data_IF_524702004799
#
_entry.id   IF_524702004799
#
_cell.length_a   1.000
_cell.length_b   1.000
_cell.length_c   1.000
_cell.angle_alpha   90.00
_cell.angle_beta   90.00
_cell.angle_gamma   90.00
#
_symmetry.space_group_name_H-M   'P 1'
#
loop_
_entity.id
_entity.type
_entity.pdbx_description
1 polymer ?
#
# COMPACT_ATOMS: atom_id res chain seq x y z
N UNK A 1 19.95 -9.14 7.79
CA UNK A 1 18.64 -8.99 6.90
C UNK A 1 19.01 -8.25 5.70
N UNK A 2 18.36 -8.70 4.57
CA UNK A 2 18.09 -8.14 3.36
C UNK A 2 17.79 -6.74 4.19
N UNK A 3 17.93 -5.39 3.06
CA UNK A 3 17.64 -4.41 3.38
C UNK A 3 17.09 -3.64 1.66
N UNK A 4 16.47 -3.14 1.32
CA UNK A 4 16.81 -2.08 0.20
C UNK A 4 17.13 -0.76 0.43
N UNK A 5 18.29 -0.41 -0.10
CA UNK A 5 18.72 0.46 -0.09
C UNK A 5 18.18 1.44 -1.42
N UNK A 6 17.29 1.81 -2.03
CA UNK A 6 17.02 2.55 -2.98
C UNK A 6 17.42 3.63 -3.49
N UNK A 7 17.86 4.23 -2.02
CA UNK A 7 18.75 5.61 -2.50
C UNK A 7 20.50 5.56 -3.24
N UNK A 8 21.15 4.21 -2.76
CA UNK A 8 22.34 3.62 -3.37
C UNK A 8 22.24 3.41 -4.93
N UNK A 9 20.90 3.28 -5.45
CA UNK A 9 20.74 2.33 -6.81
C UNK A 9 21.47 2.98 -8.02
N UNK A 10 22.51 2.76 -8.63
CA UNK A 10 22.60 3.03 -10.15
C UNK A 10 22.42 3.38 -10.83
N UNK A 11 22.39 3.85 -11.79
CA UNK A 11 21.40 4.11 -13.05
C UNK A 11 21.14 2.75 -13.89
N UNK A 12 21.91 1.83 -13.85
CA UNK A 12 21.51 0.54 -14.59
C UNK A 12 20.18 -0.20 -13.63
N UNK A 13 20.89 -0.13 -12.42
CA UNK A 13 19.52 -0.57 -11.20
C UNK A 13 17.90 -0.05 -11.78
N UNK A 14 18.53 1.40 -11.58
CA UNK A 14 16.77 2.16 -11.63
C UNK A 14 16.38 1.99 -12.80
N UNK A 15 16.95 1.58 -14.25
CA UNK A 15 16.56 1.12 -15.54
C UNK A 15 16.06 -0.61 -15.47
N UNK A 16 16.64 -1.17 -15.05
CA UNK A 16 16.23 -2.01 -14.87
C UNK A 16 14.91 -2.38 -13.98
N UNK A 17 14.39 -1.60 -13.05
CA UNK A 17 13.34 -1.57 -12.13
C UNK A 17 12.37 -0.86 -13.30
N UNK A 18 12.79 0.15 -13.99
CA UNK A 18 11.46 1.00 -14.73
C UNK A 18 11.04 0.05 -15.86
N UNK A 19 12.04 -0.82 -16.91
CA UNK A 19 11.41 -1.83 -17.49
C UNK A 19 10.64 -3.02 -16.79
N UNK A 20 10.68 -3.23 -15.61
CA UNK A 20 9.72 -3.90 -14.86
C UNK A 20 8.25 -3.43 -14.71
N UNK A 21 8.26 -1.91 -14.83
CA UNK A 21 6.77 -1.30 -14.43
C UNK A 21 5.51 -1.56 -15.21
N UNK A 22 5.96 -1.35 -16.69
CA UNK A 22 5.31 -1.62 -18.00
C UNK A 22 6.11 -1.28 -19.60
N UNK A 23 5.47 -2.42 -20.31
CA UNK A 23 5.74 -2.51 -21.76
C UNK A 23 6.51 -1.07 -22.08
N UNK A 24 5.48 0.25 -21.81
CA UNK A 24 5.77 1.54 -22.49
C UNK A 24 6.97 2.16 -21.79
N UNK A 25 7.48 1.47 -21.15
CA UNK A 25 8.34 2.28 -19.91
C UNK A 25 9.88 2.16 -21.08
N UNK A 26 9.91 0.91 -21.92
CA UNK A 26 11.21 0.96 -22.33
C UNK A 26 11.55 1.79 -23.47
N UNK A 27 10.74 2.38 -23.74
CA UNK A 27 10.81 3.90 -24.28
C UNK A 27 11.55 4.96 -23.72
N UNK A 28 11.46 4.84 -22.57
CA UNK A 28 12.44 5.81 -21.77
C UNK A 28 13.71 5.57 -21.35
N UNK A 29 13.84 4.30 -21.01
CA UNK A 29 15.09 3.43 -20.70
C UNK A 29 16.13 4.42 -20.95
N UNK A 30 16.68 4.61 -22.06
CA UNK A 30 17.83 5.28 -22.93
C UNK A 30 17.73 6.83 -22.49
N UNK A 31 16.47 7.24 -21.93
CA UNK A 31 16.75 8.52 -21.77
C UNK A 31 17.15 8.66 -20.34
N UNK A 32 16.46 7.81 -19.68
CA UNK A 32 17.09 7.59 -17.92
C UNK A 32 19.29 6.97 -17.75
N UNK A 33 19.20 6.58 -18.90
CA UNK A 33 20.71 6.00 -18.64
C UNK A 33 21.38 6.74 -19.09
N UNK A 34 20.92 7.80 -19.92
CA UNK A 34 22.05 8.99 -20.63
C UNK A 34 21.90 10.02 -19.41
N UNK A 35 20.64 10.24 -18.50
CA UNK A 35 20.65 11.75 -17.81
C UNK A 35 21.30 10.86 -16.35
N UNK A 36 21.87 9.75 -16.15
CA UNK A 36 22.10 8.97 -14.85
C UNK A 36 21.56 9.10 -14.40
N UNK A 37 20.03 8.30 -14.06
CA UNK A 37 19.20 8.86 -13.01
C UNK A 37 19.64 7.82 -11.91
N UNK A 38 20.09 8.03 -10.88
CA UNK A 38 20.13 7.11 -9.98
C UNK A 38 18.71 7.17 -8.80
N UNK A 39 19.36 6.00 -7.80
CA UNK A 39 18.22 6.13 -6.89
C UNK A 39 17.83 7.15 -6.09
N UNK A 40 18.63 8.04 -5.59
CA UNK A 40 18.74 9.28 -4.91
C UNK A 40 17.46 9.96 -5.78
N UNK A 41 17.56 10.42 -6.94
CA UNK A 41 16.91 11.17 -7.70
C UNK A 41 15.57 10.40 -8.05
N UNK A 42 15.33 9.44 -8.48
CA UNK A 42 14.27 8.03 -8.63
C UNK A 42 13.15 8.65 -7.48
N UNK A 43 13.95 8.60 -5.91
CA UNK A 43 12.76 8.76 -5.27
C UNK A 43 12.58 10.02 -4.75
N UNK A 44 13.23 11.02 -5.54
CA UNK A 44 12.78 12.50 -5.37
C UNK A 44 11.75 13.35 -6.71
N UNK A 45 12.11 12.13 -7.60
CA UNK A 45 11.62 12.60 -8.70
C UNK A 45 10.01 13.33 -8.97
N UNK A 46 10.33 14.21 -9.75
CA UNK A 46 8.67 15.21 -9.85
C UNK A 46 8.70 15.43 -11.49
N UNK A 47 7.08 15.48 -11.27
CA UNK A 47 6.23 15.13 -12.97
C UNK A 47 7.04 15.96 -14.10
N UNK A 48 7.64 16.87 -13.63
CA UNK A 48 8.47 17.79 -14.70
C UNK A 48 9.43 17.74 -15.08
N UNK A 49 10.43 16.79 -13.99
CA UNK A 49 11.48 15.62 -14.11
C UNK A 49 11.34 14.77 -15.34
N UNK A 50 10.40 14.12 -15.38
CA UNK A 50 10.10 12.87 -16.02
C UNK A 50 9.64 13.56 -17.41
N UNK A 51 9.27 15.23 -17.14
CA UNK A 51 9.00 15.63 -19.10
C UNK A 51 10.03 15.99 -19.57
N UNK A 52 11.11 15.91 -18.60
CA UNK A 52 12.05 16.55 -19.32
C UNK A 52 13.40 15.02 -19.73
N UNK A 53 12.74 13.76 -19.24
CA UNK A 53 13.13 12.91 -19.61
C UNK A 53 13.17 12.47 -20.39
N UNK A 54 11.38 13.19 -21.75
CA UNK A 54 11.05 12.92 -22.34
C UNK A 54 9.70 12.45 -22.29
N UNK A 55 9.12 12.21 -20.80
CA UNK A 55 7.87 11.65 -20.61
C UNK A 55 6.31 12.74 -20.55
N UNK A 56 6.24 12.68 -21.73
CA UNK A 56 5.01 14.01 -21.59
C UNK A 56 3.63 13.09 -21.63
N UNK A 57 3.54 12.01 -22.00
CA UNK A 57 2.32 11.13 -21.47
C UNK A 57 1.94 11.08 -19.88
N UNK A 58 0.79 11.59 -19.52
CA UNK A 58 0.51 11.68 -17.71
C UNK A 58 -0.16 10.41 -17.29
N UNK A 59 -0.70 9.48 -18.27
CA UNK A 59 -0.37 8.09 -18.64
C UNK A 59 0.82 6.94 -17.55
N UNK A 60 2.02 7.46 -18.24
CA UNK A 60 3.25 7.22 -18.48
C UNK A 60 3.83 7.49 -17.01
N UNK A 61 3.90 9.33 -17.03
CA UNK A 61 4.26 9.54 -15.51
C UNK A 61 3.65 9.09 -14.21
N UNK A 62 2.37 8.41 -13.94
CA UNK A 62 1.88 8.27 -13.65
C UNK A 62 2.03 7.15 -12.81
N UNK A 63 2.07 6.01 -14.01
CA UNK A 63 3.07 4.58 -13.47
C UNK A 63 4.08 4.60 -12.86
N UNK A 64 5.14 5.26 -13.17
CA UNK A 64 6.37 5.80 -12.41
C UNK A 64 6.14 6.13 -11.40
N UNK A 65 5.54 7.34 -11.35
CA UNK A 65 5.40 8.04 -9.95
C UNK A 65 4.30 7.15 -8.63
N UNK A 66 3.76 6.55 -9.22
CA UNK A 66 2.89 5.19 -8.23
C UNK A 66 4.23 4.54 -7.78
N UNK A 67 4.52 4.07 -9.11
CA UNK A 67 5.81 3.19 -8.40
C UNK A 67 7.09 3.81 -6.95
N UNK A 68 7.10 4.37 -7.51
CA UNK A 68 8.24 5.47 -6.48
C UNK A 68 7.33 5.59 -5.59
N UNK A 69 6.35 5.70 -5.27
CA UNK A 69 5.91 6.22 -3.93
C UNK A 69 6.13 4.64 -3.35
N UNK A 70 5.59 3.06 -4.12
CA UNK A 70 6.04 1.92 -3.49
C UNK A 70 7.19 1.86 -2.95
N UNK A 71 8.47 2.18 -3.73
CA UNK A 71 10.00 2.35 -3.74
C UNK A 71 10.10 3.07 -2.40
N UNK A 72 9.78 4.63 -2.01
CA UNK A 72 9.75 5.08 -0.70
C UNK A 72 9.03 4.57 0.27
N UNK A 73 7.69 3.76 0.11
CA UNK A 73 7.27 3.32 1.47
C UNK A 73 8.18 1.81 1.77
N UNK A 74 9.24 0.90 0.68
CA UNK A 74 10.29 0.31 0.85
C UNK A 74 11.48 0.78 1.64
N UNK A 75 11.64 1.89 1.34
CA UNK A 75 13.39 2.59 1.56
C UNK A 75 12.85 3.47 2.92
N UNK A 76 11.73 3.50 3.36
CA UNK A 76 11.47 4.79 4.81
C UNK A 76 11.01 3.95 5.62
N UNK A 77 10.19 2.92 5.69
CA UNK A 77 8.89 2.20 6.37
C UNK A 77 8.82 0.75 6.50
N UNK A 78 9.71 -0.29 5.55
CA UNK A 78 9.97 -1.41 6.09
C UNK A 78 10.05 -2.01 7.27
N UNK A 79 11.00 -1.25 7.91
CA UNK A 79 11.60 -1.60 9.25
C UNK A 79 10.64 -0.65 10.26
N UNK A 80 9.65 0.05 10.09
CA UNK A 80 9.08 0.60 11.28
C UNK A 80 7.42 0.21 10.73
N UNK A 81 6.91 -0.09 9.85
CA UNK A 81 5.15 -0.15 9.56
C UNK A 81 5.34 -1.80 10.27
N UNK A 82 4.12 -1.59 11.15
CA UNK A 82 3.51 -2.29 11.74
C UNK A 82 2.12 -2.46 11.95
N UNK A 83 1.18 -3.49 12.65
CA UNK A 83 0.04 -3.32 12.45
C UNK A 83 -0.45 -2.03 13.74
N UNK A 84 -0.21 -1.92 14.86
CA UNK A 84 -0.33 -0.47 15.18
C UNK A 84 0.11 0.62 14.62
N UNK A 85 1.32 1.01 13.91
CA UNK A 85 1.44 1.66 13.06
C UNK A 85 0.48 2.13 11.79
N UNK A 86 -0.04 1.47 11.61
CA UNK A 86 -0.62 1.01 9.93
C UNK A 86 -2.06 1.88 10.78
N UNK A 87 -2.70 1.30 11.84
CA UNK A 87 -4.09 1.97 12.95
C UNK A 87 -4.04 3.11 13.37
N UNK A 88 -2.38 4.03 13.61
CA UNK A 88 -2.41 4.70 14.21
C UNK A 88 -2.84 6.00 12.75
N UNK A 89 -2.35 5.86 11.87
CA UNK A 89 -2.71 6.28 10.45
C UNK A 89 -3.89 6.69 10.13
N UNK A 90 -4.54 5.53 10.49
CA UNK A 90 -5.98 5.41 10.07
C UNK A 90 -7.08 6.04 10.83
N UNK A 91 -6.21 6.01 12.61
CA UNK A 91 -6.92 6.70 13.53
C UNK A 91 -6.95 8.52 13.52
N UNK A 92 -5.70 8.81 12.85
CA UNK A 92 -5.36 10.14 12.60
C UNK A 92 -6.15 10.79 11.55
N UNK A 93 -6.23 10.22 10.54
CA UNK A 93 -6.52 10.43 9.07
C UNK A 93 -8.75 10.77 9.41
N UNK A 94 -9.00 9.76 10.23
CA UNK A 94 -10.19 9.25 10.95
C UNK A 94 -11.28 10.49 11.73
N UNK A 95 -9.89 10.79 12.78
CA UNK A 95 -9.92 12.19 13.83
C UNK A 95 -10.08 13.30 13.07
N UNK A 96 -9.19 13.28 12.29
CA UNK A 96 -9.09 14.78 11.37
C UNK A 96 -10.21 15.32 10.55
N UNK A 97 -10.73 14.18 9.89
CA UNK A 97 -11.90 14.16 8.83
C UNK A 97 -13.28 14.23 10.08
N UNK A 98 -13.20 13.62 11.06
CA UNK A 98 -14.81 13.85 12.13
C UNK A 98 -13.95 15.08 12.53
N UNK A 99 -13.18 15.50 13.12
CA UNK A 99 -13.35 17.11 13.60
C UNK A 99 -13.80 17.94 12.58
N UNK A 100 -13.04 18.16 11.43
CA UNK A 100 -13.75 19.07 9.96
C UNK A 100 -14.80 19.23 9.79
N UNK A 101 -15.79 18.06 9.84
CA UNK A 101 -17.24 17.60 9.67
C UNK A 101 -17.88 17.98 11.45
N UNK A 102 -17.57 17.80 11.98
CA UNK A 102 -18.18 18.50 13.39
C UNK A 102 -18.06 19.89 13.79
N UNK A 103 -17.15 20.70 13.24
CA UNK A 103 -17.11 22.19 13.94
C UNK A 103 -17.15 22.61 11.79
N UNK A 104 -17.87 22.18 10.90
CA UNK A 104 -18.21 22.48 9.87
C UNK A 104 -19.94 23.26 9.68
N UNK A 105 -20.32 23.81 9.51
CA UNK A 105 -21.44 24.29 8.83
C UNK A 105 -21.76 24.23 7.66
N UNK A 106 -21.06 23.54 6.99
CA UNK A 106 -21.04 22.77 5.64
C UNK A 106 -21.97 22.01 5.78
N UNK A 107 -23.57 21.99 4.94
CA UNK A 107 -24.24 20.98 4.58
C UNK A 107 -23.49 20.53 2.97
N UNK A 108 -23.03 20.52 1.99
CA UNK A 108 -22.43 20.17 1.64
C UNK A 108 -20.77 19.49 1.41
N UNK A 109 -20.34 18.71 0.12
CA UNK A 109 -19.03 17.86 0.53
C UNK A 109 -18.11 19.04 -0.11
N UNK A 110 -17.15 19.97 0.13
CA UNK A 110 -15.99 20.43 -0.53
C UNK A 110 -14.72 19.95 -1.24
N UNK A 111 -14.22 20.19 -2.10
CA UNK A 111 -13.56 19.16 -2.28
C UNK A 111 -12.33 19.07 -1.74
N UNK A 112 -12.01 19.74 -0.44
CA UNK A 112 -11.18 19.34 0.65
C UNK A 112 -11.31 18.33 1.35
N UNK A 113 -12.79 18.35 1.95
CA UNK A 113 -13.40 16.81 2.53
C UNK A 113 -13.23 16.06 1.15
N UNK A 114 -13.49 15.85 0.30
CA UNK A 114 -13.40 14.84 -0.77
C UNK A 114 -12.03 14.61 -1.05
N UNK A 115 -10.96 14.79 -0.54
CA UNK A 115 -9.55 14.78 -0.55
C UNK A 115 -9.54 14.65 0.87
N UNK A 116 -9.87 14.58 1.87
CA UNK A 116 -9.92 13.80 3.35
C UNK A 116 -10.11 12.62 3.39
N UNK A 117 -11.15 12.45 2.86
CA UNK A 117 -12.03 11.14 2.76
C UNK A 117 -11.10 10.25 2.01
N UNK A 118 -10.46 10.41 0.76
CA UNK A 118 -10.07 9.90 0.16
C UNK A 118 -8.59 9.32 0.32
N UNK A 119 -8.11 10.35 1.61
CA UNK A 119 -6.82 9.92 2.22
C UNK A 119 -7.59 9.19 3.40
N UNK A 120 -8.53 9.08 4.01
CA UNK A 120 -8.92 8.32 5.06
C UNK A 120 -9.29 7.08 3.97
N UNK A 121 -9.69 6.53 3.28
CA UNK A 121 -9.63 5.66 2.44
C UNK A 121 -8.38 4.83 2.06
N UNK A 122 -7.77 5.47 1.60
CA UNK A 122 -6.20 5.13 1.51
C UNK A 122 -5.46 4.67 2.88
N UNK A 123 -5.48 5.10 3.66
CA UNK A 123 -4.98 4.81 4.90
C UNK A 123 -5.63 3.24 5.27
N UNK A 124 -6.88 3.05 4.83
CA UNK A 124 -7.59 1.78 5.10
C UNK A 124 -6.30 0.59 4.53
N UNK A 125 -6.44 0.68 2.98
CA UNK A 125 -5.50 -0.22 2.11
C UNK A 125 -4.74 -0.66 3.01
N UNK A 126 -3.67 -0.13 3.31
CA UNK A 126 -2.63 -0.85 4.12
C UNK A 126 -3.28 -1.59 5.00
N UNK A 127 -3.62 -1.38 5.96
CA UNK A 127 -3.85 -1.94 7.18
C UNK A 127 -5.34 -2.83 6.80
N UNK A 128 -6.14 -3.18 5.91
CA UNK A 128 -6.43 -4.63 5.63
C UNK A 128 -5.35 -5.39 5.05
N UNK A 129 -4.80 -4.65 4.08
CA UNK A 129 -3.93 -5.96 3.68
C UNK A 129 -2.65 -6.47 3.91
N UNK A 130 -2.48 -5.94 5.82
CA UNK A 130 -1.76 -6.44 6.68
C UNK A 130 -2.92 -7.45 7.10
N UNK A 131 -3.92 -7.38 7.55
CA UNK A 131 -4.97 -8.31 8.45
C UNK A 131 -5.23 -9.40 6.73
N UNK A 132 -5.27 -9.29 6.05
CA UNK A 132 -4.92 -10.12 5.08
C UNK A 132 -4.44 -11.01 5.19
N UNK A 133 -2.97 -10.99 5.53
CA UNK A 133 -1.78 -12.22 5.60
C UNK A 133 -1.18 -12.46 7.03
N UNK A 134 -0.67 -13.70 7.12
CA UNK A 134 -0.03 -14.17 7.98
C UNK A 134 0.70 -13.02 9.15
N UNK A 135 0.74 -13.30 10.22
CA UNK A 135 -0.12 -14.18 10.96
C UNK A 135 -1.26 -13.46 11.61
N UNK A 136 -1.95 -12.67 10.93
CA UNK A 136 -3.35 -12.31 11.13
C UNK A 136 -4.73 -13.10 10.95
N UNK A 137 -4.13 -13.49 9.61
CA UNK A 137 -5.41 -14.31 8.29
C UNK A 137 -5.49 -15.25 9.40
N UNK A 138 -7.29 -15.30 9.38
CA UNK A 138 -7.80 -16.90 10.10
C UNK A 138 -7.88 -16.68 11.77
N UNK A 139 -7.04 -15.80 12.03
CA UNK A 139 -7.11 -15.55 13.71
C UNK A 139 -8.86 -14.45 13.65
N UNK A 140 -9.50 -14.87 14.69
CA UNK A 140 -11.15 -14.76 14.45
C UNK A 140 -11.21 -13.42 15.03
N UNK A 141 -10.27 -12.68 15.71
CA UNK A 141 -10.44 -11.16 16.07
C UNK A 141 -10.10 -10.34 15.20
N UNK A 142 -8.81 -10.92 14.28
CA UNK A 142 -8.11 -9.88 13.25
C UNK A 142 -8.74 -9.81 12.17
N UNK A 143 -9.69 -11.11 11.40
CA UNK A 143 -10.88 -11.69 10.81
C UNK A 143 -11.93 -10.18 11.04
N UNK A 144 -12.51 -10.40 12.24
CA UNK A 144 -13.59 -9.04 12.78
C UNK A 144 -13.14 -7.86 12.40
N UNK A 145 -12.15 -7.61 12.51
CA UNK A 145 -11.65 -6.11 12.84
C UNK A 145 -11.74 -5.77 11.37
N UNK A 146 -10.84 -6.82 10.33
CA UNK A 146 -10.49 -6.72 8.80
C UNK A 146 -12.24 -6.57 8.19
N UNK A 147 -13.38 -7.43 8.63
CA UNK A 147 -14.54 -7.32 8.00
C UNK A 147 -15.20 -5.76 7.91
N UNK A 148 -15.21 -5.69 9.59
CA UNK A 148 -15.55 -4.13 9.87
C UNK A 148 -14.78 -3.28 9.31
N UNK A 149 -13.65 -3.27 8.89
CA UNK A 149 -13.05 -1.87 8.58
C UNK A 149 -13.05 -1.94 7.11
N UNK A 150 -12.77 -2.88 6.23
CA UNK A 150 -13.58 -2.89 4.93
C UNK A 150 -14.92 -2.86 4.75
N UNK A 151 -15.92 -3.06 5.74
CA UNK A 151 -17.42 -2.14 5.32
C UNK A 151 -17.45 -1.05 5.26
N UNK A 152 -16.66 0.05 6.73
CA UNK A 152 -16.63 1.32 6.87
C UNK A 152 -15.93 1.81 5.78
N UNK A 153 -14.55 1.33 5.29
CA UNK A 153 -14.03 1.67 4.24
C UNK A 153 -14.65 1.82 2.40
N UNK A 154 -15.54 1.15 2.58
CA UNK A 154 -16.09 1.10 1.29
C UNK A 154 -17.88 1.95 1.44
N UNK A 155 -18.38 2.11 2.66
CA UNK A 155 -19.37 3.09 2.89
C UNK A 155 -18.99 4.78 2.91
N UNK A 156 -17.29 4.61 3.36
CA UNK A 156 -16.96 5.39 3.16
C UNK A 156 -16.26 6.30 1.28
N UNK A 157 -16.45 5.10 0.83
CA UNK A 157 -15.94 5.95 -0.77
C UNK A 157 -17.02 5.89 -1.22
N UNK A 158 -18.33 4.95 -1.22
CA UNK A 158 -19.34 5.05 -2.01
C UNK A 158 -19.98 6.79 -1.47
N UNK A 159 -19.90 6.86 0.06
CA UNK A 159 -20.37 8.05 0.12
C UNK A 159 -20.11 9.02 -1.26
N UNK A 160 -18.42 9.36 -0.85
CA UNK A 160 -17.65 10.50 -1.94
C UNK A 160 -18.39 10.06 -2.76
N UNK A 161 -18.52 9.07 -3.78
CA UNK A 161 -19.06 8.88 -5.15
C UNK A 161 -20.53 9.41 -5.20
N UNK A 162 -21.40 9.11 -4.37
CA UNK A 162 -22.53 9.51 -4.09
C UNK A 162 -23.16 11.29 -4.01
N UNK A 163 -21.88 11.72 -4.06
CA UNK A 163 -22.48 13.59 -3.19
C UNK A 163 -23.82 14.19 -3.37
N UNK A 164 -24.22 14.18 -4.72
CA UNK A 164 -25.17 14.79 -4.90
C UNK A 164 -27.10 14.04 -4.90
N UNK A 165 -27.28 12.92 -4.22
CA UNK A 165 -27.98 12.55 -3.72
C UNK A 165 -28.27 11.87 -2.43
N UNK A 166 -27.42 11.58 -1.97
CA UNK A 166 -27.84 11.30 -0.17
C UNK A 166 -28.34 12.62 0.60
N UNK A 167 -29.41 12.40 1.31
CA UNK A 167 -29.83 12.92 2.79
C UNK A 167 -28.58 12.89 3.82
N UNK A 168 -27.94 14.14 3.98
CA UNK A 168 -27.09 14.65 5.09
C UNK A 168 -25.73 13.49 4.87
N UNK A 169 -24.91 13.98 3.79
CA UNK A 169 -24.04 13.61 3.74
C UNK A 169 -22.61 13.46 4.92
N UNK A 170 -22.54 14.61 5.24
CA UNK A 170 -22.20 15.01 6.53
C UNK A 170 -22.04 14.09 7.59
N UNK A 171 -22.95 14.13 8.18
CA UNK A 171 -23.49 13.71 9.22
C UNK A 171 -23.02 11.68 9.37
N UNK A 172 -23.27 11.47 7.80
CA UNK A 172 -23.13 9.62 8.04
C UNK A 172 -21.64 9.47 7.50
N UNK A 173 -20.75 10.84 7.11
CA UNK A 173 -19.39 10.55 6.50
C UNK A 173 -18.35 10.57 8.24
N UNK A 174 -19.05 11.26 8.84
CA UNK A 174 -18.22 11.88 9.77
C UNK A 174 -18.83 10.78 11.32
N UNK A 175 -19.96 9.98 11.19
CA UNK A 175 -20.25 8.90 12.04
C UNK A 175 -19.32 7.74 11.52
N UNK A 176 -19.24 7.74 10.17
CA UNK A 176 -18.13 6.23 9.60
C UNK A 176 -17.22 6.77 9.91
N UNK A 177 -16.46 7.88 9.96
CA UNK A 177 -15.42 8.32 10.15
C UNK A 177 -14.55 7.47 12.33
N UNK A 178 -16.12 8.69 12.72
CA UNK A 178 -15.67 8.01 13.97
C UNK A 178 -16.04 6.51 14.45
N UNK A 179 -16.84 5.86 13.77
CA UNK A 179 -16.44 4.38 14.32
C UNK A 179 -14.55 3.76 13.30
N UNK A 180 -14.56 4.25 12.44
CA UNK A 180 -13.02 3.85 12.19
C UNK A 180 -12.43 4.21 13.18
N UNK A 181 -12.00 5.28 13.37
CA UNK A 181 -11.13 6.14 14.54
C UNK A 181 -11.90 4.79 15.77
N UNK A 182 -12.17 5.06 16.09
CA UNK A 182 -12.10 3.71 17.45
C UNK A 182 -11.99 2.57 17.49
N UNK A 183 -12.20 1.81 15.68
CA UNK A 183 -11.83 0.73 15.88
C UNK A 183 -10.02 0.65 15.47
N UNK A 184 -9.68 1.53 15.04
CA UNK A 184 -8.47 1.99 14.96
C UNK A 184 -7.75 2.49 16.19
N UNK A 185 -8.23 2.86 17.27
CA UNK A 185 -7.96 3.38 18.41
C UNK A 185 -8.08 1.82 19.82
N UNK A 186 -8.63 1.25 19.42
CA UNK A 186 -8.78 -0.38 19.73
C UNK A 186 -7.57 -1.37 19.54
N UNK A 187 -7.33 -1.14 18.24
CA UNK A 187 -6.08 -1.90 17.68
C UNK A 187 -4.54 -1.63 18.61
N UNK A 188 -4.93 -0.14 18.61
CA UNK A 188 -3.46 0.77 19.40
C UNK A 188 -3.62 0.19 20.95
N UNK A 189 -4.43 0.47 21.57
CA UNK A 189 -5.16 0.66 23.26
C UNK A 189 -5.31 -0.71 23.67
N UNK A 190 -5.98 -1.53 22.77
CA UNK A 190 -6.29 -2.80 23.58
C UNK A 190 -6.08 -4.09 23.47
N UNK A 191 -5.35 -3.97 22.16
CA UNK A 191 -5.39 -5.37 21.17
C UNK A 191 -3.27 -5.69 22.30
N UNK A 192 -3.76 -6.70 23.53
CA UNK A 192 -2.51 -7.05 23.67
C UNK A 192 -1.48 -8.27 23.23
N UNK A 193 -1.74 -8.77 22.14
CA UNK A 193 -1.23 -9.54 21.18
C UNK A 193 0.34 -8.59 20.64
N UNK A 194 1.71 -9.16 21.12
CA UNK A 194 2.87 -8.35 20.82
C UNK A 194 3.55 -8.54 19.19
N UNK A 195 2.55 -9.30 18.51
CA UNK A 195 2.49 -9.23 16.86
C UNK A 195 2.35 -8.07 16.24
N UNK A 196 1.18 -7.40 16.98
CA UNK A 196 0.83 -5.82 16.20
C UNK A 196 1.67 -4.76 16.15
N UNK A 197 3.14 -5.60 17.22
CA UNK A 197 4.38 -4.19 16.91
C UNK A 197 5.25 -5.08 16.37
N UNK A 198 5.01 -6.21 15.82
CA UNK A 198 6.49 -6.48 14.91
C UNK A 198 6.45 -5.93 13.66
N UNK A 199 7.05 -5.30 13.47
CA UNK A 199 7.60 -4.70 11.91
C UNK A 199 7.69 -5.90 10.63
N UNK A 200 7.38 -5.54 9.55
CA UNK A 200 7.59 -6.67 8.44
C UNK A 200 8.91 -6.23 8.19
N UNK A 201 9.57 -7.67 7.71
CA UNK A 201 11.03 -7.77 7.84
C UNK A 201 11.18 -8.61 6.04
N UNK A 202 12.48 -8.22 5.35
CA UNK A 202 12.73 -8.34 4.21
C UNK A 202 14.08 -9.44 4.50
N UNK A 203 13.53 -11.07 3.90
CA UNK A 203 14.08 -11.90 3.51
C UNK A 203 14.74 -12.58 1.89
N UNK A 204 15.93 -12.49 1.18
CA UNK A 204 16.74 -12.78 0.45
C UNK A 204 16.54 -14.61 0.61
N UNK A 205 15.60 -14.95 -0.26
CA UNK A 205 15.34 -16.40 -0.34
C UNK A 205 15.71 -16.42 -2.00
N UNK A 206 16.88 -18.15 -1.95
CA UNK A 206 17.48 -18.32 -3.02
C UNK A 206 16.75 -19.66 -2.93
N UNK A 207 16.10 -20.05 -4.44
CA UNK A 207 15.58 -21.48 -4.91
C UNK A 207 16.36 -21.96 -5.99
N UNK A 208 16.90 -23.45 -5.98
CA UNK A 208 17.39 -23.75 -6.61
C UNK A 208 16.86 -24.50 -8.03
N UNK A 209 16.27 -24.34 -9.11
CA UNK A 209 15.92 -24.75 -9.98
C UNK A 209 16.63 -26.05 -10.21
N UNK A 210 16.04 -27.01 -10.28
CA UNK A 210 16.74 -28.31 -10.86
C UNK A 210 16.23 -29.05 -11.95
N UNK A 211 15.82 -29.78 -12.87
CA UNK A 211 14.94 -30.15 -13.38
C UNK A 211 13.58 -29.90 -13.87
N UNK A 212 13.12 -29.49 -12.18
CA UNK A 212 12.06 -29.01 -11.99
C UNK A 212 11.33 -27.73 -11.79
N UNK A 213 10.32 -26.98 -12.15
CA UNK A 213 10.01 -25.66 -11.80
C UNK A 213 9.96 -25.51 -10.63
N UNK A 214 10.47 -23.75 -9.95
CA UNK A 214 10.42 -23.70 -8.50
C UNK A 214 9.16 -24.01 -8.13
N UNK A 215 8.17 -24.11 -8.50
CA UNK A 215 6.65 -24.46 -7.74
C UNK A 215 5.92 -23.73 -6.71
N UNK A 216 5.83 -22.21 -7.06
CA UNK A 216 4.84 -21.60 -6.72
C UNK A 216 4.69 -20.89 -7.78
N UNK A 217 3.25 -20.17 -7.55
CA UNK A 217 2.08 -19.39 -8.51
C UNK A 217 2.05 -17.78 -7.69
N UNK A 218 2.75 -17.01 -8.58
CA UNK A 218 2.04 -15.59 -8.21
C UNK A 218 0.89 -15.12 -8.70
N UNK A 219 0.22 -14.55 -7.79
CA UNK A 219 -1.09 -13.86 -8.28
C UNK A 219 -1.24 -12.14 -7.69
N UNK A 220 -2.03 -11.39 -8.44
CA UNK A 220 -2.14 -10.34 -7.64
C UNK A 220 -3.40 -10.45 -6.82
N UNK A 221 -3.47 -9.82 -5.96
CA UNK A 221 -4.32 -9.73 -4.66
C UNK A 221 -5.15 -8.77 -5.31
N UNK A 222 -6.52 -8.64 -4.07
CA UNK A 222 -7.74 -7.53 -4.86
C UNK A 222 -6.45 -5.77 -4.55
N UNK A 223 -5.41 -5.08 -4.25
CA UNK A 223 -4.79 -4.57 -4.11
C UNK A 223 -3.65 -4.03 -5.23
N UNK A 224 -3.88 -4.70 -5.99
CA UNK A 224 -2.70 -5.18 -7.40
C UNK A 224 -1.47 -5.37 -6.89
N UNK A 225 -1.28 -5.91 -5.58
CA UNK A 225 -0.06 -6.70 -4.90
C UNK A 225 0.30 -8.10 -5.35
N UNK A 226 1.35 -8.16 -6.15
CA UNK A 226 1.31 -9.74 -6.44
C UNK A 226 1.61 -10.64 -5.33
N UNK A 227 1.44 -11.76 -4.83
CA UNK A 227 1.57 -12.67 -3.72
C UNK A 227 2.03 -14.16 -4.49
N UNK A 228 2.47 -15.10 -3.58
CA UNK A 228 2.69 -16.18 -3.77
C UNK A 228 1.16 -16.66 -3.24
N UNK A 229 0.56 -17.15 -4.19
CA UNK A 229 -1.20 -18.00 -3.76
C UNK A 229 -1.09 -19.29 -3.79
N UNK A 230 0.15 -20.00 -4.53
CA UNK A 230 -0.11 -21.56 -3.81
C UNK A 230 2.07 -22.07 -3.81
N UNK A 231 1.69 -23.32 -3.12
CA UNK A 231 3.21 -23.48 -3.08
C UNK A 231 2.88 -25.24 -3.70
N UNK A 232 3.06 -25.72 -4.37
CA UNK A 232 3.01 -27.02 -4.94
C UNK A 232 3.74 -27.79 -4.05
N UNK A 233 2.96 -29.07 -3.46
CA UNK A 233 3.81 -30.02 -2.47
C UNK A 233 5.36 -30.64 -3.00
N UNK A 234 6.04 -31.03 -2.79
CA UNK A 234 7.41 -31.51 -2.85
C UNK A 234 8.25 -30.51 -4.00
N UNK A 235 7.76 -29.25 -3.99
CA UNK A 235 8.50 -28.76 -5.01
C UNK A 235 9.98 -27.90 -4.68
N UNK A 236 10.46 -27.58 -5.08
CA UNK A 236 11.69 -26.45 -4.88
C UNK A 236 11.27 -25.50 -3.60
N UNK A 237 10.22 -24.87 -4.08
CA UNK A 237 9.87 -23.82 -3.29
C UNK A 237 9.05 -24.72 -1.44
N UNK A 238 8.21 -25.73 -1.78
CA UNK A 238 7.57 -26.13 -0.84
C UNK A 238 8.71 -26.97 0.31
N UNK A 239 10.18 -27.40 -0.28
CA UNK A 239 11.38 -28.17 0.34
C UNK A 239 12.11 -27.17 0.79
N UNK A 240 11.97 -25.67 0.34
CA UNK A 240 12.68 -24.86 1.16
C UNK A 240 11.92 -24.39 2.14
N UNK A 241 10.88 -24.34 2.60
CA UNK A 241 10.49 -24.35 3.91
C UNK A 241 10.62 -22.83 4.37
N UNK A 242 11.28 -22.12 3.42
CA UNK A 242 11.44 -20.53 3.46
C UNK A 242 10.75 -19.32 2.21
N UNK A 243 9.68 -19.89 1.93
CA UNK A 243 8.72 -19.24 0.81
C UNK A 243 6.90 -19.61 1.74
N UNK A 244 6.14 -18.70 1.87
CA UNK A 244 4.86 -19.54 2.57
C UNK A 244 3.63 -18.47 1.81
N UNK A 245 2.23 -18.78 1.97
CA UNK A 245 1.60 -18.50 1.07
C UNK A 245 1.10 -17.23 1.29
N UNK A 246 0.84 -16.01 0.50
CA UNK A 246 0.31 -14.54 0.77
C UNK A 246 2.16 -13.88 0.82
N UNK A 247 3.54 -14.46 0.94
CA UNK A 247 4.68 -13.64 0.61
C UNK A 247 4.82 -12.66 -0.89
#
# INVERSE_FOLDING_TARGET
MAYINVAEWSSDQVTDWLKGLDNSMYHYVQSFTNNEVGGKQLLNIRPYELEQLGMLSIGHQEIVLEAVEYLKNFNYNLDKENLQFLALHVASASQSLSKQLKYSDQTKLETQILKDITRTVAALKPLIGWLDRVPFRGQKQFDELRTRIMQLGLEMATMAMRDRFSVKPVESICSTADKLGKIADYIIQDISDPMVLQPASLELVTLKKRESDLGFLIMPSLNGIHRIAEIKFNSPAHNSGKVEEGD
#
